data_IF_757458394318
#
_entry.id   IF_757458394318
#
_cell.length_a   1.000
_cell.length_b   1.000
_cell.length_c   1.000
_cell.angle_alpha   90.00
_cell.angle_beta   90.00
_cell.angle_gamma   90.00
#
_symmetry.space_group_name_H-M   'P 1'
#
loop_
_entity.id
_entity.type
_entity.pdbx_description
1 polymer ?
#
# COMPACT_ATOMS: atom_id res chain seq x y z
N UNK A 1 -40.33 -17.05 -12.67
CA UNK A 1 -40.25 -15.67 -12.35
C UNK A 1 -39.23 -15.94 -10.84
N UNK A 2 -39.70 -16.57 -9.65
CA UNK A 2 -38.68 -16.77 -8.58
C UNK A 2 -37.25 -16.48 -8.45
N UNK A 3 -36.73 -17.57 -9.87
CA UNK A 3 -35.09 -17.81 -9.85
C UNK A 3 -34.25 -16.40 -9.91
N UNK A 4 -35.46 -15.54 -10.90
CA UNK A 4 -34.74 -14.59 -11.65
C UNK A 4 -34.28 -12.79 -10.60
N UNK A 5 -35.38 -13.01 -9.67
CA UNK A 5 -35.65 -12.55 -8.42
C UNK A 5 -34.56 -12.39 -7.43
N UNK A 6 -34.51 -13.86 -7.02
CA UNK A 6 -33.09 -14.23 -6.16
C UNK A 6 -31.73 -13.70 -6.51
N UNK A 7 -31.81 -14.20 -8.08
CA UNK A 7 -30.60 -13.45 -8.74
C UNK A 7 -30.31 -11.81 -8.78
N UNK A 8 -31.18 -11.13 -8.92
CA UNK A 8 -31.18 -9.84 -9.11
C UNK A 8 -31.11 -9.67 -7.46
N UNK A 9 -31.45 -10.18 -6.34
CA UNK A 9 -31.30 -9.56 -5.30
C UNK A 9 -29.85 -9.69 -4.89
N UNK A 10 -29.34 -10.75 -5.15
CA UNK A 10 -27.87 -11.55 -4.71
C UNK A 10 -27.23 -10.83 -5.05
N UNK A 11 -27.28 -10.14 -6.35
CA UNK A 11 -26.38 -9.24 -7.52
C UNK A 11 -26.55 -7.89 -6.69
N UNK A 12 -27.61 -7.25 -5.83
CA UNK A 12 -27.86 -6.28 -5.97
C UNK A 12 -26.77 -6.18 -4.30
N UNK A 13 -27.19 -6.96 -3.16
CA UNK A 13 -26.41 -7.07 -2.60
C UNK A 13 -25.06 -7.29 -2.31
N UNK A 14 -24.47 -7.86 -3.44
CA UNK A 14 -23.00 -8.18 -3.35
C UNK A 14 -22.36 -6.66 -4.22
N UNK A 15 -23.43 -5.78 -5.08
CA UNK A 15 -22.56 -4.61 -5.35
C UNK A 15 -22.98 -3.68 -3.93
N UNK A 16 -23.85 -3.90 -2.99
CA UNK A 16 -23.99 -3.27 -2.18
C UNK A 16 -22.54 -3.11 -1.11
N UNK A 17 -22.26 -4.44 -0.85
CA UNK A 17 -21.30 -4.75 0.27
C UNK A 17 -19.63 -4.47 -0.28
N UNK A 18 -19.74 -4.46 -1.75
CA UNK A 18 -18.23 -4.26 -2.22
C UNK A 18 -18.01 -2.56 -2.73
N UNK A 19 -19.40 -1.79 -2.94
CA UNK A 19 -19.42 -0.12 -2.82
C UNK A 19 -19.02 -0.15 -1.17
N UNK A 20 -19.69 -0.77 -0.02
CA UNK A 20 -19.17 -0.22 1.32
C UNK A 20 -17.82 -0.72 1.65
N UNK A 21 -17.12 -1.58 1.10
CA UNK A 21 -15.94 -1.85 1.58
C UNK A 21 -14.65 -0.96 0.81
N UNK A 22 -14.87 -0.60 -0.11
CA UNK A 22 -14.27 0.26 -1.21
C UNK A 22 -14.64 1.61 -0.10
N UNK A 23 -15.46 1.91 0.05
CA UNK A 23 -15.46 3.14 1.26
C UNK A 23 -14.84 3.30 2.35
N UNK A 24 -14.71 1.84 2.70
CA UNK A 24 -14.15 1.58 4.02
C UNK A 24 -12.55 2.52 4.15
N UNK A 25 -11.75 2.84 4.96
CA UNK A 25 -10.40 2.86 4.98
C UNK A 25 -9.84 2.59 6.36
N UNK A 26 -8.70 2.37 6.82
CA UNK A 26 -7.94 2.14 7.62
C UNK A 26 -7.75 4.00 7.88
N UNK A 27 -7.57 4.13 10.08
CA UNK A 27 -7.67 5.47 10.03
C UNK A 27 -5.92 6.01 9.96
N UNK A 28 -6.11 7.12 9.29
CA UNK A 28 -4.55 7.41 8.77
C UNK A 28 -3.35 7.75 9.59
N UNK A 29 -3.78 8.07 10.82
CA UNK A 29 -2.73 7.74 11.89
C UNK A 29 -2.37 6.34 12.05
N UNK A 30 -2.94 5.54 11.57
CA UNK A 30 -2.48 3.62 11.32
C UNK A 30 -1.41 3.53 10.01
N UNK A 31 -2.24 3.86 9.13
CA UNK A 31 -1.63 4.06 7.55
C UNK A 31 -0.29 4.45 7.52
N UNK A 32 0.22 5.96 8.52
CA UNK A 32 1.61 6.62 8.64
C UNK A 32 2.35 5.54 9.47
N UNK A 33 1.52 5.59 10.37
CA UNK A 33 2.35 4.88 11.75
C UNK A 33 3.12 3.53 11.00
N UNK A 34 2.06 3.00 10.00
CA UNK A 34 2.66 1.50 9.30
C UNK A 34 4.02 1.94 8.05
N UNK A 35 3.78 3.28 7.54
CA UNK A 35 4.77 2.98 6.42
C UNK A 35 6.02 4.28 7.58
N UNK A 36 5.92 4.57 8.46
CA UNK A 36 7.09 4.83 9.40
C UNK A 36 8.10 3.80 9.78
N UNK A 37 6.89 2.82 10.26
CA UNK A 37 7.57 1.51 10.63
C UNK A 37 8.20 0.40 9.47
N UNK A 38 7.72 0.57 8.36
CA UNK A 38 8.38 -0.05 7.50
C UNK A 38 9.82 0.96 6.73
N UNK A 39 9.80 2.33 6.94
CA UNK A 39 10.74 3.19 6.29
C UNK A 39 11.84 2.85 7.78
N UNK A 40 11.59 2.58 9.28
CA UNK A 40 12.63 2.17 10.05
C UNK A 40 13.10 0.84 9.82
N UNK A 41 12.17 -0.06 9.15
CA UNK A 41 13.11 -1.49 8.90
C UNK A 41 14.01 -1.37 7.63
N UNK A 42 13.76 -0.50 6.14
CA UNK A 42 14.68 -0.15 5.84
C UNK A 42 15.96 0.69 5.91
N UNK A 43 16.03 1.08 6.98
CA UNK A 43 16.94 2.29 7.21
C UNK A 43 17.80 1.37 8.03
N UNK A 44 17.32 0.13 9.10
CA UNK A 44 18.13 -0.79 9.64
C UNK A 44 18.97 -1.83 8.84
N UNK A 45 17.89 -2.29 7.57
CA UNK A 45 18.72 -2.81 6.03
C UNK A 45 20.19 -2.30 6.12
N UNK A 46 19.46 -0.96 5.64
CA UNK A 46 20.67 -0.16 4.82
C UNK A 46 21.73 0.38 6.36
N UNK A 47 21.91 0.48 6.96
CA UNK A 47 22.63 0.41 8.54
C UNK A 47 23.25 -0.73 8.21
N UNK A 48 23.23 -1.97 8.33
CA UNK A 48 23.28 -3.46 8.61
C UNK A 48 24.31 -3.36 6.87
N UNK A 49 23.89 -3.72 6.15
CA UNK A 49 24.22 -4.19 4.58
C UNK A 49 25.04 -2.78 3.81
N UNK A 50 25.07 -1.06 4.46
CA UNK A 50 25.64 -0.57 3.76
C UNK A 50 25.15 0.05 2.73
N UNK A 51 24.03 -0.58 1.98
CA UNK A 51 22.97 -0.31 0.93
C UNK A 51 21.83 -0.51 0.90
N UNK A 52 20.90 -0.16 -0.35
CA UNK A 52 19.64 -0.10 0.14
C UNK A 52 19.39 -1.50 -0.09
N UNK A 53 18.32 -1.85 -0.24
CA UNK A 53 18.04 -3.37 -0.94
C UNK A 53 17.59 -2.87 -2.78
N UNK A 54 17.55 -4.12 -3.14
CA UNK A 54 17.71 -4.45 -4.60
C UNK A 54 15.82 -4.48 -4.47
N UNK A 55 15.66 -5.32 -3.76
CA UNK A 55 13.86 -5.48 -3.67
C UNK A 55 13.53 -4.86 -2.27
N UNK A 56 12.21 -4.72 -2.38
CA UNK A 56 12.04 -4.42 -0.28
C UNK A 56 11.61 -5.92 -0.04
N UNK A 57 11.31 -7.00 -0.76
CA UNK A 57 11.25 -8.35 -0.15
C UNK A 57 12.48 -8.84 0.68
N UNK A 58 14.13 -8.17 0.44
CA UNK A 58 15.33 -8.66 1.00
C UNK A 58 15.09 -7.97 2.54
N UNK A 59 14.73 -7.06 2.92
CA UNK A 59 14.55 -6.42 3.95
C UNK A 59 13.56 -7.18 5.21
N UNK A 60 12.62 -8.11 4.32
CA UNK A 60 11.41 -9.24 5.27
C UNK A 60 12.33 -10.04 5.51
N UNK A 61 13.19 -10.74 4.31
CA UNK A 61 14.16 -12.06 4.53
C UNK A 61 15.45 -11.72 5.02
N UNK A 62 15.45 -10.97 5.29
CA UNK A 62 17.09 -10.48 6.67
C UNK A 62 16.43 -9.85 7.63
N UNK A 63 15.15 -10.19 8.17
CA UNK A 63 14.38 -9.79 9.24
C UNK A 63 14.63 -8.69 10.24
N UNK A 64 14.45 -7.55 9.57
CA UNK A 64 14.41 -6.10 9.95
C UNK A 64 12.84 -5.49 9.64
N UNK A 65 12.16 -6.27 9.14
CA UNK A 65 10.60 -6.37 8.93
C UNK A 65 9.89 -7.87 9.02
N UNK A 66 9.25 -8.08 9.95
CA UNK A 66 8.57 -9.60 10.28
C UNK A 66 7.77 -9.96 9.26
N UNK A 67 6.86 -8.49 8.31
CA UNK A 67 6.10 -8.76 7.01
C UNK A 67 5.48 -7.09 6.93
N UNK A 68 5.58 -7.61 5.28
CA UNK A 68 4.80 -5.95 4.97
C UNK A 68 3.36 -5.70 5.56
N UNK A 69 3.21 -4.79 6.53
CA UNK A 69 1.83 -4.52 7.04
C UNK A 69 0.97 -4.23 5.52
N UNK A 70 -0.59 -4.95 6.00
CA UNK A 70 -1.50 -4.18 5.10
C UNK A 70 -1.92 -2.93 5.16
N UNK A 71 -2.31 -2.74 4.11
CA UNK A 71 -2.83 -1.33 4.02
C UNK A 71 -4.02 -1.28 3.41
N UNK A 72 -5.07 -1.09 3.63
CA UNK A 72 -6.31 -0.11 3.24
C UNK A 72 -6.93 0.83 3.30
N UNK A 73 -7.00 1.52 1.78
CA UNK A 73 -6.96 2.82 1.72
C UNK A 73 -8.44 3.16 1.07
N UNK A 74 -9.29 4.20 1.27
CA UNK A 74 -10.76 4.19 0.68
C UNK A 74 -10.46 4.20 -1.01
N UNK A 75 -11.50 3.99 -1.64
CA UNK A 75 -11.31 3.90 -3.29
C UNK A 75 -10.82 2.69 -3.50
N UNK A 76 -9.78 1.85 -2.55
CA UNK A 76 -8.77 0.74 -2.96
C UNK A 76 -8.98 -0.53 -2.31
N UNK A 77 -8.88 -1.42 -2.76
CA UNK A 77 -9.00 -3.27 -2.41
C UNK A 77 -7.43 -3.09 -1.13
N UNK A 78 -8.05 -4.04 -0.01
CA UNK A 78 -6.50 -4.19 0.48
C UNK A 78 -5.20 -4.84 -0.15
N UNK A 79 -4.21 -4.43 0.18
CA UNK A 79 -2.96 -5.08 -0.03
C UNK A 79 -1.76 -4.78 0.80
N UNK A 80 -1.19 -6.28 0.93
CA UNK A 80 -0.17 -6.57 1.73
C UNK A 80 1.40 -6.61 1.06
N UNK A 81 1.48 -6.01 0.19
CA UNK A 81 2.93 -6.41 -0.63
C UNK A 81 3.41 -4.63 -1.61
N UNK A 82 4.70 -4.83 -1.18
CA UNK A 82 5.62 -3.54 -2.31
C UNK A 82 5.32 -4.23 -3.65
N UNK A 83 4.92 -3.21 -4.47
CA UNK A 83 5.42 -3.08 -5.73
C UNK A 83 6.80 -2.35 -6.31
N UNK A 84 7.57 -2.83 -6.89
CA UNK A 84 8.88 -2.81 -6.90
C UNK A 84 8.28 -1.78 -8.09
N UNK A 85 9.59 -0.76 -8.15
CA UNK A 85 9.23 0.92 -8.77
C UNK A 85 10.36 1.34 -9.74
N UNK A 86 10.60 1.65 -10.93
CA UNK A 86 12.13 1.83 -10.98
C UNK A 86 12.11 3.61 -10.74
N UNK A 87 11.16 4.54 -10.77
CA UNK A 87 11.27 5.45 -10.45
C UNK A 87 9.73 5.91 -9.42
N UNK A 88 9.92 7.24 -8.89
CA UNK A 88 8.65 7.58 -8.34
C UNK A 88 7.12 7.61 -9.43
N UNK A 89 6.15 7.03 -9.10
CA UNK A 89 5.16 6.91 -9.50
C UNK A 89 3.95 6.58 -9.51
N UNK A 90 3.01 7.28 -9.74
CA UNK A 90 1.74 6.75 -9.25
C UNK A 90 0.83 6.01 -10.31
N UNK A 91 0.66 4.90 -9.83
CA UNK A 91 -0.17 3.88 -10.28
C UNK A 91 -1.81 3.49 -9.76
N UNK A 92 -2.21 4.35 -8.57
CA UNK A 92 -3.23 4.69 -7.78
C UNK A 92 -3.75 3.13 -7.19
N UNK A 93 -2.94 1.97 -6.90
CA UNK A 93 -2.85 1.08 -6.54
C UNK A 93 -3.48 0.67 -5.13
N UNK A 94 -3.23 2.15 -4.28
CA UNK A 94 -3.33 1.65 -2.63
C UNK A 94 -2.77 1.28 -1.78
N UNK A 95 -1.71 0.22 -2.54
CA UNK A 95 -0.83 -0.32 -2.06
C UNK A 95 0.60 0.92 -1.68
N UNK A 96 1.44 -0.24 -1.13
CA UNK A 96 2.92 0.56 -1.19
C UNK A 96 3.73 0.47 -1.84
N UNK A 97 4.57 1.06 -2.60
CA UNK A 97 5.85 0.93 -3.73
C UNK A 97 7.08 1.74 -3.23
N UNK A 98 8.10 0.94 -4.06
CA UNK A 98 9.30 1.31 -3.58
C UNK A 98 10.11 1.44 -4.95
N UNK A 99 11.09 2.56 -4.67
CA UNK A 99 11.95 2.53 -5.76
C UNK A 99 13.33 1.63 -5.70
N UNK A 100 13.29 1.26 -6.55
CA UNK A 100 14.33 -0.27 -6.49
C UNK A 100 15.27 -0.30 -7.71
N UNK A 101 15.10 0.97 -8.17
CA UNK A 101 16.14 1.04 -9.66
C UNK A 101 17.70 1.48 -9.04
N UNK A 102 18.92 1.13 -8.72
CA UNK A 102 19.87 1.80 -7.89
C UNK A 102 20.41 3.12 -8.85
N UNK A 103 19.68 3.08 -10.02
CA UNK A 103 20.53 4.03 -11.40
C UNK A 103 19.68 5.29 -10.68
N UNK A 104 18.29 5.21 -9.77
CA UNK A 104 17.44 6.72 -9.96
C UNK A 104 17.55 7.25 -8.73
N UNK A 105 17.69 8.67 -8.80
CA UNK A 105 18.16 9.53 -7.72
C UNK A 105 17.30 9.28 -6.04
N UNK A 106 16.09 8.53 -6.49
CA UNK A 106 15.19 8.41 -5.81
C UNK A 106 15.19 7.27 -5.05
N UNK A 107 16.75 5.99 -5.25
CA UNK A 107 16.50 4.71 -5.01
C UNK A 107 16.38 4.64 -3.46
N UNK A 108 15.96 3.62 -2.93
CA UNK A 108 15.73 3.46 -1.41
C UNK A 108 13.67 4.09 -0.81
N UNK A 109 13.54 5.23 -1.89
CA UNK A 109 11.83 5.58 -1.88
C UNK A 109 10.57 4.85 -1.22
N UNK A 110 10.53 4.65 -0.22
CA UNK A 110 9.20 4.06 0.11
C UNK A 110 8.18 4.92 0.05
N UNK A 111 6.95 4.62 -0.47
CA UNK A 111 5.91 5.54 -0.27
C UNK A 111 4.15 4.86 -0.66
N UNK A 112 3.15 5.60 -0.41
CA UNK A 112 1.87 5.36 -0.85
C UNK A 112 1.34 5.48 -2.01
N UNK A 113 1.03 4.18 -3.06
CA UNK A 113 0.86 4.39 -4.22
C UNK A 113 -0.84 5.02 -4.03
N UNK A 114 -1.27 6.28 -3.98
CA UNK A 114 -2.40 6.56 -4.29
C UNK A 114 -2.42 8.34 -4.44
N UNK A 115 -3.12 8.49 -5.37
CA UNK A 115 -3.15 9.93 -5.93
C UNK A 115 -4.33 10.69 -4.86
N UNK A 116 -5.26 9.74 -4.35
CA UNK A 116 -6.33 10.33 -3.12
C UNK A 116 -5.66 10.63 -1.69
N UNK A 117 -6.56 12.07 -1.13
CA UNK A 117 -6.27 12.67 -0.34
C UNK A 117 -6.74 11.68 1.20
N UNK A 118 -5.98 12.00 2.11
CA UNK A 118 -6.41 11.52 2.98
C UNK A 118 -7.49 12.42 3.57
N UNK A 119 -8.23 12.47 4.91
CA UNK A 119 -9.42 12.99 5.49
C UNK A 119 -9.07 14.35 6.16
N UNK A 120 -7.83 14.69 6.33
CA UNK A 120 -6.96 16.52 6.29
C UNK A 120 -6.84 16.84 4.64
N UNK A 121 -6.84 16.29 3.56
CA UNK A 121 -7.15 16.66 2.52
C UNK A 121 -4.98 16.63 2.00
N UNK A 122 -4.34 16.35 2.33
CA UNK A 122 -3.17 15.68 1.93
C UNK A 122 -3.27 14.61 1.04
N UNK A 123 -2.19 14.50 -0.24
CA UNK A 123 -2.55 13.61 -0.97
C UNK A 123 -1.43 12.58 -0.05
N UNK A 124 -2.19 11.11 -0.09
CA UNK A 124 -1.36 9.97 0.61
C UNK A 124 0.40 9.57 -0.05
N UNK A 125 0.49 10.04 -0.88
CA UNK A 125 1.77 10.06 -1.75
C UNK A 125 3.12 10.94 -1.10
N UNK A 126 2.49 11.98 -0.69
CA UNK A 126 3.16 12.76 0.52
C UNK A 126 3.88 12.66 1.52
N UNK A 127 3.18 11.76 2.04
CA UNK A 127 3.40 10.93 3.67
C UNK A 127 5.08 10.17 3.58
#
# INVERSE_FOLDING_TARGET
MRKRTIAAFLLAALAAAGTTYLRTSMPAAEVVRKLAGMRVALTLYRLEHKRFPGSFGDVVASGQLEAVPDLKLSGHLRYAAVRQAGSFELKDTGGWAYVNDPGHPQFGLLYIDCSHKDEKGRFWSEF
#
